data_IF_236472456794
#
_entry.id   IF_236472456794
#
_cell.length_a   1.000
_cell.length_b   1.000
_cell.length_c   1.000
_cell.angle_alpha   90.00
_cell.angle_beta   90.00
_cell.angle_gamma   90.00
#
_symmetry.space_group_name_H-M   'P 1'
#
loop_
_entity.id
_entity.type
_entity.pdbx_description
1 polymer ?
#
# COMPACT_ATOMS: atom_id res chain seq x y z
N UNK A 1 -10.21 21.35 -3.77
CA UNK A 1 -11.26 21.29 -1.97
C UNK A 1 -12.13 21.85 -2.65
N UNK A 2 -12.50 23.19 -2.46
CA UNK A 2 -13.59 23.81 -2.71
C UNK A 2 -14.64 23.02 -3.36
N UNK A 3 -13.97 22.87 -4.88
CA UNK A 3 -15.50 22.65 -5.42
C UNK A 3 -16.74 21.52 -5.46
N UNK A 4 -15.91 20.56 -4.59
CA UNK A 4 -16.57 19.05 -3.82
C UNK A 4 -17.05 19.01 -3.09
N UNK A 5 -16.69 19.78 -2.18
CA UNK A 5 -17.20 19.64 -0.38
C UNK A 5 -16.52 18.47 0.11
N UNK A 6 -15.38 17.93 -0.27
CA UNK A 6 -14.92 16.65 0.18
C UNK A 6 -13.99 16.55 1.78
N UNK A 7 -14.45 15.64 2.91
CA UNK A 7 -13.19 15.63 3.56
C UNK A 7 -11.83 15.03 2.88
N UNK A 8 -10.55 14.81 3.80
CA UNK A 8 -8.94 14.19 3.03
C UNK A 8 -9.52 12.91 2.49
N UNK A 9 -10.10 11.85 3.39
CA UNK A 9 -10.32 10.29 2.81
C UNK A 9 -11.60 10.69 1.39
N UNK A 10 -12.86 11.33 1.30
CA UNK A 10 -13.50 11.52 0.33
C UNK A 10 -12.63 12.34 -0.91
N UNK A 11 -11.57 13.30 -0.87
CA UNK A 11 -10.96 13.45 -1.77
C UNK A 11 -9.69 12.33 -2.29
N UNK A 12 -9.46 11.50 -1.54
CA UNK A 12 -8.68 10.34 -2.18
C UNK A 12 -9.36 9.42 -3.03
N UNK A 13 -10.59 9.10 -2.59
CA UNK A 13 -11.89 8.16 -3.36
C UNK A 13 -11.76 8.76 -5.10
N UNK A 14 -12.48 10.21 -4.71
CA UNK A 14 -12.41 10.84 -6.04
C UNK A 14 -11.55 11.03 -6.98
N UNK A 15 -10.34 10.96 -6.19
CA UNK A 15 -9.09 10.83 -7.30
C UNK A 15 -8.16 9.86 -7.42
N UNK A 16 -9.51 8.38 -7.22
CA UNK A 16 -8.73 7.58 -7.52
C UNK A 16 -9.63 6.94 -8.38
N UNK A 17 -11.25 7.26 -7.94
CA UNK A 17 -12.38 7.59 -9.41
C UNK A 17 -12.01 7.93 -10.98
N UNK A 18 -11.72 9.32 -10.18
CA UNK A 18 -10.96 10.11 -11.47
C UNK A 18 -9.58 9.84 -12.55
N UNK A 19 -8.72 8.92 -11.62
CA UNK A 19 -7.84 8.28 -12.52
C UNK A 19 -7.95 7.11 -13.00
N UNK A 20 -9.11 6.12 -12.29
CA UNK A 20 -9.45 5.00 -13.03
C UNK A 20 -10.32 5.56 -14.21
N UNK A 21 -10.81 6.56 -14.46
CA UNK A 21 -11.92 6.79 -15.60
C UNK A 21 -10.76 7.02 -16.58
N UNK A 22 -9.60 7.96 -15.87
CA UNK A 22 -8.48 8.33 -16.81
C UNK A 22 -7.35 7.69 -17.18
N UNK A 23 -7.35 6.04 -16.91
CA UNK A 23 -6.25 5.38 -17.07
C UNK A 23 -5.38 5.75 -18.10
N UNK A 24 -6.01 5.91 -19.30
CA UNK A 24 -5.35 6.17 -20.67
C UNK A 24 -3.96 7.01 -20.55
N UNK A 25 -4.09 7.93 -19.63
CA UNK A 25 -3.53 9.15 -19.38
C UNK A 25 -2.02 8.50 -18.69
N UNK A 26 -2.23 7.90 -17.65
CA UNK A 26 -1.38 7.51 -16.82
C UNK A 26 -0.44 6.29 -17.71
N UNK A 27 -1.31 5.83 -18.34
CA UNK A 27 -0.45 4.41 -19.63
C UNK A 27 0.63 5.00 -20.31
N UNK A 28 0.06 6.41 -20.83
CA UNK A 28 0.57 7.38 -21.74
C UNK A 28 2.27 7.39 -21.18
N UNK A 29 1.84 7.94 -20.03
CA UNK A 29 2.93 8.58 -19.14
C UNK A 29 4.06 7.50 -19.23
N UNK A 30 3.40 6.05 -18.65
CA UNK A 30 4.42 5.11 -17.99
C UNK A 30 4.54 4.33 -19.04
N UNK A 31 4.29 3.76 -20.32
CA UNK A 31 4.99 3.25 -21.60
C UNK A 31 6.06 3.65 -21.70
N UNK A 32 7.10 4.70 -22.02
CA UNK A 32 8.02 5.10 -22.44
C UNK A 32 9.42 4.93 -21.32
N UNK A 33 8.76 4.62 -20.31
CA UNK A 33 9.54 4.17 -19.01
C UNK A 33 10.02 2.84 -18.48
N UNK A 34 9.08 2.05 -19.42
CA UNK A 34 8.68 0.63 -18.77
C UNK A 34 9.94 -0.86 -18.73
N UNK A 35 10.75 -0.13 -20.26
CA UNK A 35 12.02 -0.86 -20.27
C UNK A 35 13.03 -0.56 -19.75
N UNK A 36 13.50 0.67 -19.28
CA UNK A 36 14.67 0.80 -18.42
C UNK A 36 14.53 1.03 -16.92
N UNK A 37 13.77 0.69 -16.38
CA UNK A 37 13.11 1.58 -15.16
C UNK A 37 12.63 0.58 -14.16
N UNK A 38 12.48 0.75 -13.13
CA UNK A 38 11.72 0.43 -11.81
C UNK A 38 10.90 1.38 -11.83
N UNK A 39 9.36 0.89 -11.57
CA UNK A 39 8.09 1.84 -11.48
C UNK A 39 7.77 1.68 -9.86
N UNK A 40 8.08 2.79 -8.85
CA UNK A 40 7.65 3.08 -7.99
C UNK A 40 6.41 3.92 -7.18
N UNK A 41 5.12 2.93 -7.32
CA UNK A 41 4.05 3.56 -6.70
C UNK A 41 4.00 3.95 -4.71
N UNK A 42 3.95 5.46 -4.58
CA UNK A 42 3.28 5.74 -3.33
C UNK A 42 1.72 5.77 -3.35
N UNK A 43 1.74 5.10 -2.28
CA UNK A 43 0.15 4.78 -1.89
C UNK A 43 0.12 5.27 -0.68
N UNK A 44 -1.64 6.01 -0.67
CA UNK A 44 -1.89 6.74 0.17
C UNK A 44 -2.18 5.37 1.84
N UNK A 45 -1.15 5.94 2.70
CA UNK A 45 -0.97 5.28 3.70
C UNK A 45 -2.59 4.90 4.95
N UNK A 46 -3.63 5.12 4.69
CA UNK A 46 -4.82 4.87 4.88
C UNK A 46 -5.06 3.58 4.44
N UNK A 47 -5.02 2.40 5.54
CA UNK A 47 -5.59 1.05 5.06
C UNK A 47 -7.32 1.00 4.65
N UNK A 48 -7.91 1.92 5.15
CA UNK A 48 -9.55 2.05 5.34
C UNK A 48 -9.69 2.13 3.52
N UNK A 49 -8.79 3.09 2.93
CA UNK A 49 -9.30 3.38 1.22
C UNK A 49 -8.73 1.88 0.36
N UNK A 50 -8.47 1.23 1.17
CA UNK A 50 -7.80 -0.47 0.07
C UNK A 50 -8.85 -1.13 0.13
N UNK A 51 -9.41 -1.22 1.12
CA UNK A 51 -10.58 -1.67 1.69
C UNK A 51 -12.21 -1.36 1.83
N UNK A 52 -12.64 -0.27 1.45
CA UNK A 52 -13.69 0.21 1.50
C UNK A 52 -14.28 0.37 -0.41
N UNK A 53 -12.96 0.99 -1.35
CA UNK A 53 -13.19 0.86 -2.30
C UNK A 53 -12.17 0.27 -3.45
N UNK A 54 -13.12 -0.70 -4.46
CA UNK A 54 -12.45 -1.56 -5.27
C UNK A 54 -11.51 -0.95 -6.63
N UNK A 55 -11.57 0.79 -6.36
CA UNK A 55 -10.72 1.27 -7.72
C UNK A 55 -9.25 1.14 -7.65
N UNK A 56 -8.83 1.15 -6.43
CA UNK A 56 -7.10 0.59 -6.42
C UNK A 56 -6.78 -0.25 -7.34
N UNK A 57 -7.24 -1.55 -7.12
CA UNK A 57 -7.36 -2.52 -7.70
C UNK A 57 -7.70 -2.94 -8.77
N UNK A 58 -8.74 -2.24 -8.98
CA UNK A 58 -9.13 -1.76 -10.59
C UNK A 58 -8.25 -0.89 -11.72
N UNK A 59 -7.37 -0.46 -10.77
CA UNK A 59 -6.38 0.68 -11.07
C UNK A 59 -4.95 -0.32 -11.47
N UNK A 60 -4.59 -1.00 -10.46
CA UNK A 60 -3.02 -1.88 -10.34
C UNK A 60 -3.55 -3.05 -11.39
N UNK A 61 -4.85 -3.63 -11.80
CA UNK A 61 -5.45 -4.71 -12.55
C UNK A 61 -5.65 -4.19 -14.07
N UNK A 62 -5.52 -3.11 -14.29
CA UNK A 62 -5.54 -2.39 -15.51
C UNK A 62 -3.89 -2.10 -16.37
N UNK A 63 -3.13 -1.74 -14.92
CA UNK A 63 -2.07 -1.47 -15.03
C UNK A 63 -0.83 -3.02 -15.78
N UNK A 64 -1.57 -3.92 -14.88
CA UNK A 64 -0.79 -5.16 -14.84
C UNK A 64 -1.60 -5.60 -16.93
N UNK A 65 -2.64 -5.93 -16.91
CA UNK A 65 -3.10 -6.21 -18.20
C UNK A 65 -2.61 -5.49 -19.24
N UNK A 66 -3.05 -3.63 -19.05
CA UNK A 66 -2.60 -3.19 -20.29
C UNK A 66 -0.79 -2.60 -20.78
N UNK A 67 0.32 -3.04 -19.46
CA UNK A 67 1.05 -2.19 -19.59
C UNK A 67 2.32 -3.58 -19.90
N UNK A 68 1.60 -4.97 -19.42
CA UNK A 68 2.43 -6.20 -18.45
C UNK A 68 3.35 -6.16 -18.06
N UNK A 69 3.13 -4.94 -16.49
CA UNK A 69 3.62 -4.48 -15.57
C UNK A 69 3.32 -6.17 -14.64
N UNK A 70 4.73 -6.40 -14.03
CA UNK A 70 4.79 -7.54 -13.23
C UNK A 70 4.96 -6.26 -11.82
N UNK A 71 4.12 -6.04 -11.15
CA UNK A 71 3.79 -5.80 -9.82
C UNK A 71 3.68 -6.22 -8.34
N UNK A 72 4.50 -6.02 -7.45
CA UNK A 72 4.47 -6.49 -6.20
C UNK A 72 4.29 -5.31 -5.11
N UNK A 73 3.19 -5.58 -3.78
CA UNK A 73 3.03 -4.50 -3.07
C UNK A 73 3.70 -4.78 -2.00
N UNK A 74 4.90 -3.43 -1.67
CA UNK A 74 5.87 -3.81 -0.60
C UNK A 74 4.89 -3.21 0.38
N UNK A 75 4.68 -3.93 1.69
CA UNK A 75 3.82 -3.56 2.84
C UNK A 75 4.52 -2.91 4.24
N UNK A 76 4.74 -2.15 4.10
CA UNK A 76 5.51 -1.43 5.11
C UNK A 76 4.39 -1.58 6.51
N UNK A 77 5.52 -2.10 7.87
CA UNK A 77 4.61 -2.07 8.82
C UNK A 77 5.72 -1.66 10.09
N UNK A 78 5.18 -0.71 10.86
CA UNK A 78 6.52 0.33 12.02
C UNK A 78 6.89 -1.16 13.28
N UNK A 79 8.03 -1.02 12.88
CA UNK A 79 8.50 -1.97 13.87
C UNK A 79 8.44 -1.98 15.63
N UNK A 80 7.39 -1.00 15.83
CA UNK A 80 6.88 -1.07 16.96
C UNK A 80 5.41 -1.70 17.50
N UNK A 81 4.94 -1.60 16.32
CA UNK A 81 4.06 -3.12 16.83
C UNK A 81 4.32 -4.71 16.96
N UNK A 82 5.68 -4.69 17.11
CA UNK A 82 6.59 -6.01 17.50
C UNK A 82 6.74 -6.14 19.05
N UNK A 83 7.03 -5.06 19.28
CA UNK A 83 6.88 -4.85 20.58
C UNK A 83 5.73 -5.90 21.72
N UNK A 84 4.50 -5.59 21.29
CA UNK A 84 3.67 -6.43 21.85
C UNK A 84 2.55 -7.42 21.11
N UNK A 85 2.48 -8.47 21.82
CA UNK A 85 1.71 -9.69 21.24
C UNK A 85 0.65 -9.18 20.36
N UNK A 86 -0.21 -8.45 21.51
CA UNK A 86 -1.29 -7.97 20.67
C UNK A 86 -1.44 -7.18 19.20
N UNK A 87 -0.58 -6.04 19.42
CA UNK A 87 0.02 -5.31 18.35
C UNK A 87 0.32 -6.19 16.79
N UNK A 88 0.75 -7.11 17.32
CA UNK A 88 1.99 -8.03 16.04
C UNK A 88 0.90 -8.68 15.75
N UNK A 89 0.22 -9.64 16.42
CA UNK A 89 -0.92 -10.46 15.81
C UNK A 89 -1.86 -9.46 14.65
N UNK A 90 -2.28 -8.30 15.38
CA UNK A 90 -3.19 -7.20 14.62
C UNK A 90 -2.26 -6.74 13.21
N UNK A 91 -1.21 -6.20 13.39
CA UNK A 91 -0.51 -5.99 12.02
C UNK A 91 -0.40 -7.28 11.29
N UNK A 92 -0.50 -8.74 11.87
CA UNK A 92 -0.40 -9.82 10.64
C UNK A 92 -1.72 -10.15 9.94
N UNK A 93 -2.66 -10.12 10.96
CA UNK A 93 -4.58 -9.63 10.50
C UNK A 93 -4.18 -8.83 9.22
N UNK A 94 -3.76 -7.81 9.83
CA UNK A 94 -3.98 -6.24 8.98
C UNK A 94 -3.27 -6.82 7.37
N UNK A 95 -2.17 -7.38 7.64
CA UNK A 95 -1.18 -7.71 6.67
C UNK A 95 -1.84 -8.92 5.27
N UNK A 96 -2.32 -9.80 5.87
CA UNK A 96 -2.65 -10.69 5.49
C UNK A 96 -4.50 -10.07 4.87
N UNK A 97 -4.94 -9.65 5.71
CA UNK A 97 -6.44 -8.74 4.64
C UNK A 97 -5.96 -8.05 3.35
N UNK A 98 -5.03 -7.14 3.87
CA UNK A 98 -4.83 -6.16 2.62
C UNK A 98 -4.05 -6.81 1.17
N UNK A 99 -3.23 -8.25 1.69
CA UNK A 99 -2.80 -8.94 0.49
C UNK A 99 -3.99 -9.97 -0.35
N UNK A 100 -4.98 -9.77 0.67
CA UNK A 100 -6.24 -10.45 -0.23
C UNK A 100 -7.15 -9.60 -0.92
N UNK A 101 -7.33 -8.54 -0.52
CA UNK A 101 -8.18 -7.49 -0.89
C UNK A 101 -7.70 -7.12 -2.64
N UNK A 102 -6.14 -6.60 -2.34
CA UNK A 102 -4.82 -6.44 -3.38
C UNK A 102 -5.08 -7.16 -4.45
N UNK A 103 -4.47 -8.66 -4.23
CA UNK A 103 -4.57 -9.58 -5.35
C UNK A 103 -2.80 -9.78 -6.04
N UNK A 104 -2.10 -9.32 -4.97
CA UNK A 104 -1.04 -9.08 -5.61
C UNK A 104 0.32 -9.56 -4.47
N UNK A 105 1.23 -10.01 -5.34
CA UNK A 105 2.38 -10.74 -4.26
C UNK A 105 2.64 -9.79 -3.21
N UNK A 106 2.93 -9.88 -2.56
CA UNK A 106 3.38 -9.09 -0.80
C UNK A 106 4.10 -9.24 -0.16
N UNK A 107 5.13 -8.47 0.04
CA UNK A 107 6.42 -8.41 0.81
C UNK A 107 6.28 -7.63 2.28
N UNK A 108 6.11 -7.99 3.44
CA UNK A 108 6.34 -7.24 4.23
C UNK A 108 7.21 -6.82 4.55
N UNK A 109 7.44 -5.96 5.33
CA UNK A 109 8.65 -5.25 5.29
C UNK A 109 8.51 -4.14 7.13
N UNK A 110 9.31 -4.70 8.21
CA UNK A 110 9.27 -3.58 9.34
C UNK A 110 10.27 -2.86 8.80
N UNK A 111 9.83 -1.70 9.11
CA UNK A 111 10.07 -0.53 9.28
C UNK A 111 10.61 0.00 9.99
N UNK A 112 11.17 1.22 10.22
CA UNK A 112 11.89 2.11 11.45
C UNK A 112 12.94 1.10 12.16
N UNK A 113 13.26 0.07 11.58
CA UNK A 113 14.09 -0.88 12.65
C UNK A 113 15.50 -0.12 14.04
N UNK A 114 15.59 1.19 13.30
CA UNK A 114 16.76 1.55 14.14
C UNK A 114 16.16 2.27 15.16
N UNK A 115 14.73 2.42 15.17
CA UNK A 115 14.06 2.92 16.36
C UNK A 115 14.10 1.69 17.07
N UNK A 116 13.90 0.55 17.56
CA UNK A 116 13.44 -0.37 18.24
C UNK A 116 13.90 -0.14 19.19
N UNK A 117 15.81 0.00 19.04
CA UNK A 117 16.43 -0.20 20.85
C UNK A 117 16.26 1.01 21.64
N UNK A 118 15.00 2.12 21.33
CA UNK A 118 14.58 2.96 21.74
C UNK A 118 13.02 2.75 22.65
N UNK A 119 12.66 1.36 22.28
CA UNK A 119 11.57 0.85 22.96
C UNK A 119 11.24 0.41 24.22
N UNK A 120 12.61 0.05 24.71
CA UNK A 120 12.70 -0.67 25.85
C UNK A 120 12.55 -2.07 25.91
N UNK A 121 11.91 -2.93 26.57
CA UNK A 121 12.11 -4.17 26.76
C UNK A 121 11.24 -4.93 25.40
N UNK A 122 12.04 -5.75 25.04
CA UNK A 122 12.04 -5.87 23.04
C UNK A 122 11.38 -8.22 23.33
N UNK A 123 10.05 -7.80 24.41
CA UNK A 123 9.24 -9.17 24.48
C UNK A 123 9.39 -10.24 23.51
N UNK A 124 9.04 -10.02 22.43
CA UNK A 124 9.16 -10.77 21.10
C UNK A 124 10.05 -11.00 20.38
N UNK A 125 10.50 -9.52 20.06
CA UNK A 125 11.63 -9.34 19.10
C UNK A 125 12.92 -10.49 19.52
N UNK A 126 13.47 -10.67 20.73
CA UNK A 126 14.02 -11.54 21.09
C UNK A 126 14.35 -13.08 20.51
N UNK A 127 12.80 -13.23 19.43
CA UNK A 127 12.96 -14.44 19.62
C UNK A 127 12.46 -14.08 17.77
N UNK A 128 12.41 -13.54 17.37
CA UNK A 128 12.07 -13.16 15.84
C UNK A 128 13.75 -12.79 15.15
N UNK A 129 14.45 -12.00 15.85
CA UNK A 129 15.83 -11.85 14.84
C UNK A 129 17.01 -12.69 15.52
#
# INVERSE_FOLDING_TARGET
MAEHSLGPNGGFVYCMDYLEKNIDWLEGKLKPLIEDHYLLFDFPGQVELFFLHSNARSVINKLIKKLNLRLTAVHLIDAHLCCDPGKYVSALLLSLSTMLHLELPHINVLSKIDLIENYGNLGIMSSIV
#
